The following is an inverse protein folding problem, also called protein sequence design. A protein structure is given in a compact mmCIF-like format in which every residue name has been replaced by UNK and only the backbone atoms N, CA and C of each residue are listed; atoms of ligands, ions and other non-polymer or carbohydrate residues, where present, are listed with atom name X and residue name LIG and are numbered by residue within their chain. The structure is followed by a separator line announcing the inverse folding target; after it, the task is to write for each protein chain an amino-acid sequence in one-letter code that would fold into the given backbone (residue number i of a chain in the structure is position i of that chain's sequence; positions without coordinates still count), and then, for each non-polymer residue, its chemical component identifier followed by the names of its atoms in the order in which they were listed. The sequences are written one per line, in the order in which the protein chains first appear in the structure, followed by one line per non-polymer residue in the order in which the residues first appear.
data_IF_859291154923
#
_entry.id   IF_859291154923
#
_cell.length_a   1.000
_cell.length_b   1.000
_cell.length_c   1.000
_cell.angle_alpha   90.00
_cell.angle_beta   90.00
_cell.angle_gamma   90.00
#
_symmetry.space_group_name_H-M   'P 1'
#
loop_
_entity.id
_entity.type
_entity.pdbx_description
1 polymer ?
#
# COMPACT_ATOMS: atom_id res chain seq x y z
N UNK A 1 59.03 -11.39 -6.10
CA UNK A 1 57.76 -11.04 -5.83
C UNK A 1 56.63 -12.28 -5.29
N UNK A 2 56.70 -13.29 -5.89
CA UNK A 2 55.89 -14.32 -5.09
C UNK A 2 55.89 -15.15 -3.64
N UNK A 3 57.21 -14.59 -3.15
CA UNK A 3 57.59 -14.85 -1.55
C UNK A 3 56.48 -13.64 -0.57
N UNK A 4 56.41 -12.71 -1.33
CA UNK A 4 55.57 -11.50 -0.46
C UNK A 4 53.53 -12.10 -0.59
N UNK A 5 53.17 -12.89 -1.71
CA UNK A 5 51.70 -13.12 -1.83
C UNK A 5 51.87 -14.28 -0.65
N UNK A 6 52.73 -15.39 -0.79
CA UNK A 6 52.52 -16.54 -0.24
C UNK A 6 52.56 -16.19 1.53
N UNK A 7 53.00 -14.85 1.86
CA UNK A 7 53.10 -14.63 3.15
C UNK A 7 52.03 -14.04 3.55
N UNK A 8 51.17 -13.54 3.03
CA UNK A 8 49.73 -12.60 3.02
C UNK A 8 48.95 -13.75 3.64
N UNK A 9 48.93 -14.95 2.22
CA UNK A 9 47.26 -16.16 2.54
C UNK A 9 47.59 -17.19 3.74
N UNK A 10 48.78 -17.11 4.30
CA UNK A 10 49.41 -17.63 5.77
C UNK A 10 49.12 -16.75 6.93
N UNK A 11 49.16 -15.66 6.45
CA UNK A 11 48.61 -14.59 7.99
C UNK A 11 46.77 -14.46 7.43
N UNK A 12 46.27 -14.79 7.10
CA UNK A 12 44.93 -15.13 7.41
C UNK A 12 44.48 -15.85 8.21
N UNK A 13 44.03 -15.20 9.65
CA UNK A 13 43.73 -15.72 10.43
C UNK A 13 42.37 -15.99 10.56
N UNK A 14 41.65 -17.25 9.58
CA UNK A 14 40.32 -17.48 9.81
C UNK A 14 39.36 -17.16 11.30
N UNK A 15 38.13 -16.60 11.04
CA UNK A 15 36.99 -16.48 11.89
C UNK A 15 36.73 -18.30 12.34
N UNK A 16 36.83 -18.53 13.63
CA UNK A 16 35.96 -19.36 13.97
C UNK A 16 35.07 -20.17 14.37
N UNK A 17 34.58 -20.98 13.69
CA UNK A 17 33.05 -20.98 13.25
C UNK A 17 32.38 -21.13 15.07
N UNK A 18 32.62 -21.30 16.36
CA UNK A 18 31.78 -20.87 17.04
C UNK A 18 31.59 -18.93 17.20
N UNK A 19 32.74 -18.39 16.71
CA UNK A 19 32.29 -17.07 16.59
C UNK A 19 31.12 -16.68 15.48
N UNK A 20 31.17 -17.08 14.39
CA UNK A 20 30.37 -17.26 13.55
C UNK A 20 29.34 -17.32 14.10
N UNK A 21 29.27 -18.83 14.69
CA UNK A 21 28.08 -18.90 15.62
C UNK A 21 27.10 -18.00 16.17
N UNK A 22 27.95 -17.42 17.00
CA UNK A 22 27.53 -16.47 18.38
C UNK A 22 26.45 -15.59 17.62
N UNK A 23 27.11 -14.76 16.49
CA UNK A 23 26.82 -14.13 15.95
C UNK A 23 25.40 -14.01 15.19
N UNK A 24 25.21 -15.83 14.47
CA UNK A 24 24.24 -16.03 13.75
C UNK A 24 22.68 -16.00 14.66
N UNK A 25 23.09 -17.03 16.20
CA UNK A 25 22.20 -16.98 17.29
C UNK A 25 21.93 -15.82 18.03
N UNK A 26 22.76 -14.35 17.97
CA UNK A 26 21.98 -12.91 18.47
C UNK A 26 21.10 -12.50 17.12
N UNK A 27 21.57 -12.79 15.49
CA UNK A 27 20.56 -11.73 14.82
C UNK A 27 18.93 -12.80 14.58
N UNK A 28 19.35 -13.91 15.09
CA UNK A 28 18.00 -15.05 14.99
C UNK A 28 17.33 -14.54 16.04
N UNK A 29 17.59 -14.31 17.41
CA UNK A 29 17.01 -13.86 18.43
C UNK A 29 16.21 -12.00 18.20
N UNK A 30 16.79 -11.66 17.54
CA UNK A 30 16.68 -9.90 17.17
C UNK A 30 15.68 -10.31 15.72
N UNK A 31 15.95 -10.87 15.06
CA UNK A 31 15.08 -11.01 13.77
C UNK A 31 14.07 -12.01 14.33
N UNK A 32 13.23 -12.97 15.22
CA UNK A 32 12.15 -13.70 15.37
C UNK A 32 11.63 -12.78 16.48
N UNK A 33 11.68 -11.46 17.06
CA UNK A 33 11.25 -10.42 17.16
C UNK A 33 10.74 -9.30 16.25
N UNK A 34 11.59 -8.73 16.01
CA UNK A 34 11.74 -7.61 14.44
C UNK A 34 10.89 -7.91 13.68
N UNK A 35 10.75 -8.85 12.78
CA UNK A 35 9.92 -9.59 11.97
C UNK A 35 8.64 -9.23 11.97
N UNK A 36 7.86 -9.78 13.05
CA UNK A 36 6.30 -9.92 12.98
C UNK A 36 6.25 -8.32 13.48
N UNK A 37 6.84 -7.72 14.21
CA UNK A 37 6.50 -6.28 14.71
C UNK A 37 6.67 -5.10 13.36
N UNK A 38 7.58 -5.62 12.62
CA UNK A 38 7.87 -4.57 11.52
C UNK A 38 6.78 -4.89 10.42
N UNK A 39 6.24 -6.11 10.30
CA UNK A 39 5.18 -6.91 9.55
C UNK A 39 4.29 -5.98 9.82
N UNK A 40 3.56 -6.06 10.62
CA UNK A 40 2.31 -5.45 11.24
C UNK A 40 2.48 -3.92 10.86
N UNK A 41 3.72 -2.87 11.26
CA UNK A 41 4.00 -1.41 10.56
C UNK A 41 3.52 -1.57 9.21
N UNK A 42 4.53 -2.28 8.33
CA UNK A 42 3.90 -1.93 6.65
C UNK A 42 2.78 -2.55 6.65
N UNK A 43 1.78 -3.47 7.04
CA UNK A 43 0.62 -3.86 6.85
C UNK A 43 0.01 -2.45 7.00
N UNK A 44 -0.23 -2.17 8.35
CA UNK A 44 -0.91 -0.90 8.56
C UNK A 44 -0.33 0.31 7.34
N UNK A 45 0.68 0.63 7.14
CA UNK A 45 1.21 1.72 6.54
C UNK A 45 0.44 0.95 5.01
N UNK A 46 0.09 -0.05 4.57
CA UNK A 46 -0.38 0.32 2.97
C UNK A 46 -1.90 -0.05 3.36
N UNK A 47 -2.59 -0.58 4.27
CA UNK A 47 -3.77 -0.32 4.52
C UNK A 47 -3.99 1.58 4.09
N UNK A 48 -2.92 2.63 5.13
CA UNK A 48 -3.15 3.58 5.45
C UNK A 48 -3.35 4.33 3.83
N UNK A 49 -2.03 3.69 3.07
CA UNK A 49 -2.01 4.64 1.40
C UNK A 49 -3.26 3.37 0.54
N UNK A 50 -3.81 2.52 1.12
CA UNK A 50 -5.34 2.26 0.37
C UNK A 50 -5.99 3.33 0.83
N UNK A 51 -6.20 3.73 1.61
CA UNK A 51 -6.83 4.83 2.16
C UNK A 51 -6.51 6.34 1.71
N UNK A 52 -5.59 6.09 1.26
CA UNK A 52 -5.28 7.60 0.89
C UNK A 52 -5.54 7.64 -1.69
N UNK A 53 -5.33 6.23 -1.42
CA UNK A 53 -5.82 6.22 -2.83
C UNK A 53 -7.44 6.11 -2.68
N UNK A 54 -8.38 6.19 -2.12
CA UNK A 54 -9.71 5.97 -2.18
C UNK A 54 -10.02 7.41 -1.88
N UNK A 55 -9.11 8.05 -0.98
CA UNK A 55 -8.97 9.38 -0.74
C UNK A 55 -9.20 10.49 -2.07
N UNK A 56 -7.65 9.95 -2.95
CA UNK A 56 -7.61 10.17 -4.54
C UNK A 56 -9.23 10.36 -5.22
N UNK A 57 -9.29 8.85 -5.58
CA UNK A 57 -10.46 8.60 -6.52
C UNK A 57 -12.05 9.62 -5.68
N UNK A 58 -11.82 9.74 -4.48
CA UNK A 58 -13.06 10.57 -4.29
C UNK A 58 -12.93 12.24 -4.47
N UNK A 59 -11.64 12.20 -4.38
CA UNK A 59 -11.63 13.86 -4.90
C UNK A 59 -11.52 14.51 -6.47
N UNK A 60 -11.07 13.54 -7.60
CA UNK A 60 -10.88 13.01 -8.98
C UNK A 60 -12.67 13.02 -9.29
N UNK A 61 -13.48 12.25 -8.53
CA UNK A 61 -14.52 12.32 -8.66
C UNK A 61 -15.53 13.49 -8.11
N UNK A 62 -15.02 14.58 -7.40
CA UNK A 62 -15.53 15.50 -7.15
C UNK A 62 -15.16 16.00 -8.01
N UNK A 63 -14.29 16.66 -8.83
CA UNK A 63 -13.53 17.36 -10.49
C UNK A 63 -15.08 17.05 -11.42
N UNK A 64 -14.74 15.72 -11.48
CA UNK A 64 -16.06 15.30 -12.27
C UNK A 64 -17.34 15.37 -12.40
N UNK A 65 -18.05 15.05 -11.29
CA UNK A 65 -19.05 15.88 -10.87
C UNK A 65 -19.46 17.15 -10.57
N UNK A 66 -18.48 17.88 -10.64
CA UNK A 66 -18.75 19.87 -11.10
C UNK A 66 -18.82 19.80 -12.40
N UNK A 67 -17.91 19.11 -13.25
CA UNK A 67 -18.12 19.37 -14.88
C UNK A 67 -19.52 18.78 -15.21
N UNK A 68 -20.15 17.74 -14.52
CA UNK A 68 -20.47 16.74 -14.86
C UNK A 68 -22.23 16.59 -14.13
N UNK A 69 -22.29 17.72 -13.68
CA UNK A 69 -23.55 17.76 -13.26
C UNK A 69 -24.89 16.90 -13.07
N UNK A 70 -25.12 16.48 -14.08
CA UNK A 70 -26.54 15.40 -14.17
C UNK A 70 -25.63 13.89 -14.13
N UNK A 71 -24.19 13.92 -14.15
CA UNK A 71 -23.96 12.39 -13.43
C UNK A 71 -23.95 12.21 -12.18
N UNK A 72 -24.46 10.92 -11.83
CA UNK A 72 -24.94 10.76 -10.58
C UNK A 72 -23.84 9.65 -9.97
N UNK A 73 -23.44 8.77 -10.96
CA UNK A 73 -22.38 7.77 -10.27
C UNK A 73 -21.04 7.69 -11.25
N UNK A 74 -20.15 7.69 -10.89
CA UNK A 74 -18.93 7.28 -11.42
C UNK A 74 -17.90 5.77 -11.27
N UNK A 75 -17.57 5.37 -12.02
CA UNK A 75 -16.96 4.05 -11.21
C UNK A 75 -16.21 2.98 -12.59
N UNK A 76 -15.25 2.53 -11.93
CA UNK A 76 -14.61 1.27 -12.74
C UNK A 76 -14.49 -0.13 -12.04
N UNK A 77 -15.18 -1.06 -13.04
CA UNK A 77 -15.01 -2.51 -12.22
C UNK A 77 -14.16 -3.60 -12.19
N UNK A 78 -12.84 -2.67 -13.25
CA UNK A 78 -11.21 -4.05 -13.03
C UNK A 78 -11.54 -4.15 -14.64
N UNK A 79 -10.85 -4.30 -15.14
CA UNK A 79 -10.82 -5.02 -16.23
C UNK A 79 -10.83 -4.19 -17.19
N UNK A 80 -9.68 -3.18 -17.83
CA UNK A 80 -9.48 -2.78 -19.39
C UNK A 80 -10.42 -1.82 -20.22
N UNK A 81 -11.62 -1.35 -18.83
CA UNK A 81 -12.37 -0.09 -19.10
C UNK A 81 -11.70 0.94 -18.53
N UNK A 82 -11.75 2.22 -19.09
CA UNK A 82 -11.41 3.27 -18.64
C UNK A 82 -12.16 3.57 -17.41
N UNK A 83 -11.57 4.47 -16.50
CA UNK A 83 -11.72 3.89 -15.17
C UNK A 83 -12.63 5.38 -14.35
N UNK A 84 -13.91 6.04 -15.56
CA UNK A 84 -13.97 6.89 -15.35
C UNK A 84 -13.64 8.59 -15.21
N UNK A 85 -12.63 8.45 -15.08
CA UNK A 85 -12.06 9.34 -14.16
C UNK A 85 -10.49 9.73 -14.83
N UNK A 86 -10.52 9.41 -15.93
CA UNK A 86 -9.52 9.13 -16.68
C UNK A 86 -8.68 10.72 -16.70
N UNK A 87 -9.72 11.65 -17.23
CA UNK A 87 -9.08 12.98 -17.03
C UNK A 87 -8.70 13.68 -15.85
N UNK A 88 -9.31 13.06 -14.81
CA UNK A 88 -9.38 13.87 -13.63
C UNK A 88 -8.03 12.73 -12.40
N UNK A 89 -7.51 11.30 -12.60
CA UNK A 89 -7.09 10.55 -12.15
C UNK A 89 -5.84 10.05 -13.11
N UNK A 90 -4.63 10.45 -12.63
CA UNK A 90 -3.53 9.27 -13.09
C UNK A 90 -3.39 8.03 -12.75
N UNK A 91 -3.63 7.91 -11.48
CA UNK A 91 -3.42 6.67 -11.05
C UNK A 91 -4.34 6.19 -9.72
N UNK A 92 -4.93 4.70 -9.97
CA UNK A 92 -6.20 4.45 -8.63
C UNK A 92 -4.49 3.55 -7.65
N UNK A 93 -3.87 3.45 -7.65
CA UNK A 93 -2.88 3.30 -6.95
C UNK A 93 -3.45 1.48 -6.57
N UNK A 94 -3.61 1.75 -5.59
CA UNK A 94 -3.13 -0.57 -5.27
C UNK A 94 -5.22 -0.36 -5.16
N UNK A 95 -6.28 0.32 -5.54
CA UNK A 95 -7.66 0.00 -5.80
C UNK A 95 -7.72 -0.50 -7.23
N UNK A 96 -8.67 -1.64 -7.17
CA UNK A 96 -8.72 -2.26 -8.48
C UNK A 96 -10.40 -2.51 -8.66
N UNK A 97 -10.91 -1.55 -7.82
CA UNK A 97 -12.32 -1.06 -8.76
C UNK A 97 -12.62 -0.04 -7.91
N UNK A 98 -13.99 0.56 -8.54
CA UNK A 98 -14.67 1.32 -7.42
C UNK A 98 -15.84 2.25 -7.97
N UNK A 99 -17.05 2.47 -7.02
CA UNK A 99 -17.93 3.36 -7.57
C UNK A 99 -18.12 4.11 -6.08
N UNK A 100 -18.27 5.93 -7.25
CA UNK A 100 -18.07 6.93 -6.89
C UNK A 100 -19.82 7.34 -7.25
N UNK A 101 -20.62 7.32 -5.52
CA UNK A 101 -21.93 8.00 -5.74
C UNK A 101 -22.29 9.49 -5.40
N UNK A 102 -22.81 10.17 -6.07
CA UNK A 102 -23.40 11.88 -5.35
C UNK A 102 -24.72 11.68 -5.17
N UNK A 103 -25.53 11.93 -4.27
CA UNK A 103 -27.19 11.88 -3.98
C UNK A 103 -27.14 13.38 -5.08
N UNK A 104 -27.02 14.76 -4.21
CA UNK A 104 -28.09 15.90 -5.54
C UNK A 104 -26.83 16.60 -5.02
N UNK A 105 -26.02 17.89 -5.93
CA UNK A 105 -25.29 18.83 -6.36
C UNK A 105 -23.62 18.01 -6.80
N UNK A 106 -22.50 18.84 -6.18
CA UNK A 106 -21.20 18.25 -6.76
C UNK A 106 -20.62 17.64 -6.25
N UNK A 107 -21.01 17.66 -5.04
CA UNK A 107 -20.05 16.92 -3.80
C UNK A 107 -20.18 15.53 -3.80
N UNK A 108 -19.43 14.18 -4.08
CA UNK A 108 -19.75 12.56 -3.80
C UNK A 108 -20.06 12.87 -2.48
N UNK A 109 -20.89 11.54 -1.99
CA UNK A 109 -21.53 11.12 -0.84
C UNK A 109 -20.86 9.91 0.08
N UNK A 110 -20.83 8.85 -1.32
CA UNK A 110 -19.87 7.73 -1.12
C UNK A 110 -19.42 7.21 -1.85
N UNK A 111 -18.21 6.31 -1.67
CA UNK A 111 -17.35 5.34 -2.17
C UNK A 111 -17.78 4.23 -1.98
N UNK A 112 -17.89 3.24 -2.87
CA UNK A 112 -17.48 1.77 -2.69
C UNK A 112 -15.87 1.83 -3.64
N UNK A 113 -15.32 0.73 -2.89
CA UNK A 113 -14.22 0.16 -3.65
C UNK A 113 -13.34 -1.24 -3.15
N UNK A 114 -12.74 -2.05 -3.77
CA UNK A 114 -12.08 -2.93 -3.91
C UNK A 114 -10.86 -2.61 -3.95
N UNK A 115 -10.08 -3.60 -3.22
CA UNK A 115 -8.29 -2.80 -3.99
C UNK A 115 -7.38 -3.75 -2.17
N UNK A 116 -6.23 -3.61 -2.52
CA UNK A 116 -5.31 -5.09 -1.83
C UNK A 116 -4.34 -3.90 -0.81
N UNK A 117 -4.01 -4.51 0.01
CA UNK A 117 -2.70 -3.92 1.20
C UNK A 117 -1.93 -5.32 0.97
N UNK A 118 -1.12 -4.94 0.48
CA UNK A 118 -0.11 -6.21 0.73
C UNK A 118 -0.80 -7.55 0.02
N UNK A 119 -0.83 -8.48 0.98
CA UNK A 119 -1.30 -9.59 0.79
C UNK A 119 -2.82 -9.92 1.60
N UNK A 120 -3.43 -8.76 1.69
CA UNK A 120 -5.23 -8.65 1.90
C UNK A 120 -5.52 -7.48 0.80
N UNK A 121 -6.89 -8.74 0.50
CA UNK A 121 -7.61 -7.97 -0.23
C UNK A 121 -8.61 -7.66 0.53
N UNK A 122 -9.46 -6.30 0.06
CA UNK A 122 -10.41 -5.77 0.71
C UNK A 122 -11.42 -5.85 -0.40
N UNK A 123 -13.05 -6.24 -0.49
CA UNK A 123 -13.84 -5.86 -0.96
C UNK A 123 -14.97 -5.66 -0.83
N UNK A 124 -15.68 -4.57 -1.40
CA UNK A 124 -17.31 -3.92 -1.49
C UNK A 124 -17.11 -2.76 -0.14
N UNK A 125 -15.87 -2.23 0.00
CA UNK A 125 -15.85 -1.16 1.16
C UNK A 125 -16.18 -0.05 0.92
N UNK A 126 -17.41 0.33 1.24
CA UNK A 126 -18.41 1.24 1.49
C UNK A 126 -18.08 2.37 2.57
N UNK A 127 -17.15 3.89 1.90
CA UNK A 127 -16.96 4.74 3.16
C UNK A 127 -17.85 6.34 2.38
N UNK A 128 -18.09 7.05 3.63
CA UNK A 128 -18.44 8.19 3.11
C UNK A 128 -16.32 8.92 3.10
N UNK A 129 -16.58 10.88 2.69
CA UNK A 129 -15.63 11.05 3.29
C UNK A 129 -15.45 10.99 4.22
N UNK A 130 -15.87 11.49 5.22
CA UNK A 130 -15.51 11.77 6.88
C UNK A 130 -15.06 10.40 7.81
N UNK A 131 -15.48 9.16 6.64
CA UNK A 131 -15.17 7.93 7.21
C UNK A 131 -13.54 7.55 7.13
N UNK A 132 -13.20 8.05 5.68
CA UNK A 132 -11.52 7.98 5.12
C UNK A 132 -11.23 8.88 5.75
N UNK A 133 -11.15 10.32 6.09
CA UNK A 133 -10.62 10.89 6.92
C UNK A 133 -10.11 10.49 8.36
N UNK A 134 -11.20 9.47 9.03
CA UNK A 134 -10.92 9.32 10.17
C UNK A 134 -10.13 7.73 10.08
N UNK A 135 -9.31 7.10 8.55
CA UNK A 135 -8.03 6.55 8.44
C UNK A 135 -8.47 5.01 7.97
N UNK A 136 -8.04 4.46 8.61
CA UNK A 136 -7.77 2.70 8.27
C UNK A 136 -8.86 2.02 8.93
N UNK A 137 -9.81 2.34 9.87
CA UNK A 137 -10.57 2.23 10.35
C UNK A 137 -12.23 1.52 9.39
N UNK A 138 -12.24 2.30 8.17
CA UNK A 138 -12.91 2.00 7.07
C UNK A 138 -12.72 0.95 6.51
N UNK A 139 -11.53 0.17 6.45
CA UNK A 139 -11.02 -1.45 6.30
C UNK A 139 -11.59 -2.42 7.20
N UNK A 140 -12.46 -2.31 8.10
CA UNK A 140 -12.34 -3.05 9.24
C UNK A 140 -13.64 -3.78 9.21
#
# INVERSE_FOLDING_TARGET
MKKYLQKKLNNEKGMTLIELLAVIVIIAIIAAIAIPAISNIIQNSREDALVADAQNVLSAATLFFAENETATTVGWAGGEAANGLDDYLEDTGNITSFTVTKDNGTTPTTIEFAGTAGSETFTGVSATKAQLDAGRSVLE
#
